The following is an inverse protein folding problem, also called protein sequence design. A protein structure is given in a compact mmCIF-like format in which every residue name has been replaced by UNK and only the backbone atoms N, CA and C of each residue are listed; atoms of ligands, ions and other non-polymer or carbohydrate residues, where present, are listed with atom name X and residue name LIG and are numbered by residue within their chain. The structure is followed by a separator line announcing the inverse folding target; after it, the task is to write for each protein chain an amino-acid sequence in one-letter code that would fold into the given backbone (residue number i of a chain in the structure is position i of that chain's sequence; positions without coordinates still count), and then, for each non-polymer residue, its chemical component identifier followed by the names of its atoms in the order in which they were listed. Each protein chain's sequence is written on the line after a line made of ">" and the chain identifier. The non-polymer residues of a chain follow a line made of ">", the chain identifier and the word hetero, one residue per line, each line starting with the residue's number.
data_IF_867739545686
#
_entry.id   IF_867739545686
#
_cell.length_a   1.000
_cell.length_b   1.000
_cell.length_c   1.000
_cell.angle_alpha   90.00
_cell.angle_beta   90.00
_cell.angle_gamma   90.00
#
_symmetry.space_group_name_H-M   'P 1'
#
loop_
_entity.id
_entity.type
_entity.pdbx_description
1 polymer ?
#
# COMPACT_ATOMS: atom_id res chain seq x y z
N UNK A 1 -44.01 30.03 -7.98
CA UNK A 1 -43.17 29.34 -7.99
C UNK A 1 -42.49 28.95 -6.72
N UNK A 2 -43.06 27.27 -6.42
CA UNK A 2 -42.14 27.02 -5.33
C UNK A 2 -41.53 25.62 -5.73
N UNK A 3 -39.98 26.48 -5.35
CA UNK A 3 -38.84 25.58 -5.83
C UNK A 3 -38.80 24.41 -4.02
N UNK A 4 -39.12 23.15 -4.79
CA UNK A 4 -39.04 22.44 -3.68
C UNK A 4 -37.57 21.96 -3.25
N UNK A 5 -36.93 22.31 -1.90
CA UNK A 5 -36.01 21.80 -1.62
C UNK A 5 -35.92 20.75 -1.20
N UNK A 6 -35.23 19.26 -2.23
CA UNK A 6 -35.01 18.41 -2.02
C UNK A 6 -33.73 18.12 -1.41
N UNK A 7 -33.45 17.81 0.25
CA UNK A 7 -32.92 17.80 1.17
C UNK A 7 -32.22 16.01 0.69
N UNK A 8 -30.98 16.08 0.00
CA UNK A 8 -30.17 15.22 -0.18
C UNK A 8 -30.05 14.47 0.96
N UNK A 9 -30.91 13.46 1.11
CA UNK A 9 -29.71 12.54 2.37
C UNK A 9 -28.79 11.99 2.18
N UNK A 10 -27.43 12.32 3.26
CA UNK A 10 -26.17 11.85 3.20
C UNK A 10 -26.58 10.15 3.16
N UNK A 11 -25.59 9.39 2.27
CA UNK A 11 -25.48 8.19 2.29
C UNK A 11 -25.26 7.66 3.84
N UNK A 12 -25.41 6.66 4.83
CA UNK A 12 -24.90 6.38 5.51
C UNK A 12 -23.48 5.65 5.77
N UNK A 13 -22.63 6.55 6.60
CA UNK A 13 -20.78 5.94 6.56
C UNK A 13 -20.80 5.17 6.65
N UNK A 14 -21.22 4.06 6.19
CA UNK A 14 -20.76 2.43 6.44
C UNK A 14 -21.19 1.38 4.85
N UNK A 15 -22.23 2.30 4.32
CA UNK A 15 -22.35 1.29 2.67
C UNK A 15 -21.85 0.99 1.87
N UNK A 16 -21.37 -0.11 2.22
CA UNK A 16 -20.00 -0.85 1.74
C UNK A 16 -18.84 -0.84 2.04
N UNK A 17 -18.82 -1.05 3.73
CA UNK A 17 -17.46 -1.36 3.74
C UNK A 17 -17.23 -2.78 3.95
N UNK A 18 -16.41 -3.17 3.74
CA UNK A 18 -15.30 -4.34 4.27
C UNK A 18 -14.46 -3.77 4.80
N UNK A 19 -13.92 -4.89 6.21
CA UNK A 19 -12.78 -4.89 6.95
C UNK A 19 -11.58 -5.38 6.70
N UNK A 20 -11.65 -6.73 6.00
CA UNK A 20 -11.13 -7.69 5.83
C UNK A 20 -10.56 -7.19 4.14
N UNK A 21 -11.04 -6.49 3.14
CA UNK A 21 -10.43 -5.84 2.04
C UNK A 21 -9.09 -5.03 2.55
N UNK A 22 -8.49 -4.91 1.69
CA UNK A 22 -7.37 -4.49 1.32
C UNK A 22 -7.07 -2.89 0.56
N UNK A 23 -7.46 -2.07 1.56
CA UNK A 23 -7.66 -0.72 0.77
C UNK A 23 -6.64 0.27 0.51
N UNK A 24 -6.63 1.24 -0.35
CA UNK A 24 -4.93 1.61 -0.74
C UNK A 24 -5.44 2.48 -1.22
N UNK A 25 -5.03 3.77 -1.46
CA UNK A 25 -5.40 5.25 -1.63
C UNK A 25 -6.14 5.86 -1.08
N UNK A 26 -7.37 6.21 -2.12
CA UNK A 26 -8.76 7.39 -1.73
C UNK A 26 -9.19 5.97 -0.53
N UNK A 27 -9.16 5.09 -0.91
CA UNK A 27 -10.19 4.23 -0.08
C UNK A 27 -9.90 4.02 1.29
N UNK A 28 -8.29 4.03 1.40
CA UNK A 28 -7.93 3.95 2.69
C UNK A 28 -8.14 5.11 3.35
N UNK A 29 -7.96 6.37 2.59
CA UNK A 29 -7.95 7.24 3.58
C UNK A 29 -9.40 8.16 3.46
N UNK A 30 -10.40 7.23 2.82
CA UNK A 30 -11.99 8.66 3.09
C UNK A 30 -12.51 8.44 4.42
N UNK A 31 -12.12 7.93 5.33
CA UNK A 31 -12.80 7.94 6.58
C UNK A 31 -11.75 8.63 7.31
N UNK A 32 -10.82 8.83 7.17
CA UNK A 32 -9.77 9.54 8.31
C UNK A 32 -10.61 11.13 8.74
N UNK A 33 -10.66 11.30 10.22
CA UNK A 33 -11.07 12.14 10.78
C UNK A 33 -10.84 13.49 10.86
N UNK A 34 -9.30 13.73 10.28
CA UNK A 34 -8.68 15.24 9.57
C UNK A 34 -9.60 15.50 8.01
N UNK A 35 -9.41 16.71 7.48
CA UNK A 35 -9.43 17.07 6.42
C UNK A 35 -8.35 16.44 5.68
N UNK A 36 -8.06 15.59 4.45
CA UNK A 36 -7.26 15.29 3.58
C UNK A 36 -7.81 16.07 2.43
N UNK A 37 -7.19 17.05 2.01
CA UNK A 37 -6.87 17.69 1.27
C UNK A 37 -7.19 17.29 -0.48
N UNK A 38 -7.72 16.43 -1.09
CA UNK A 38 -7.70 16.04 -1.97
C UNK A 38 -6.67 16.49 -3.10
N UNK A 39 -5.82 16.48 -3.85
CA UNK A 39 -4.72 16.46 -4.63
C UNK A 39 -5.90 16.70 -6.12
N UNK A 40 -6.99 16.61 -6.14
CA UNK A 40 -7.85 17.01 -7.22
C UNK A 40 -7.89 18.54 -6.91
N UNK A 41 -8.31 18.78 -6.12
CA UNK A 41 -8.39 20.01 -5.94
C UNK A 41 -7.45 21.04 -5.80
N UNK A 42 -6.18 20.70 -5.95
CA UNK A 42 -4.52 20.80 -6.15
C UNK A 42 -3.88 20.48 -7.12
N UNK A 43 -3.09 21.25 -8.57
CA UNK A 43 -2.60 20.62 -9.45
C UNK A 43 -1.33 19.80 -8.81
N UNK A 44 -1.31 18.29 -9.33
CA UNK A 44 -0.57 17.50 -8.77
C UNK A 44 0.96 17.96 -9.30
N UNK A 45 1.74 18.52 -8.37
CA UNK A 45 3.13 18.62 -8.53
C UNK A 45 3.96 17.71 -9.40
N UNK A 46 4.71 18.09 -10.54
CA UNK A 46 5.25 17.00 -11.37
C UNK A 46 6.67 17.10 -10.42
N UNK A 47 6.79 15.36 -10.52
CA UNK A 47 8.52 15.20 -9.96
C UNK A 47 9.43 15.80 -10.69
N UNK A 48 10.25 16.49 -9.56
CA UNK A 48 11.61 17.36 -10.21
C UNK A 48 12.28 15.79 -11.31
N UNK A 49 13.05 16.69 -11.96
CA UNK A 49 13.73 15.72 -13.28
C UNK A 49 14.73 14.62 -12.59
N UNK A 50 15.16 15.31 -11.26
CA UNK A 50 16.39 14.18 -10.71
C UNK A 50 15.63 13.48 -9.84
N UNK A 51 14.53 13.11 -9.21
CA UNK A 51 13.80 11.86 -8.87
C UNK A 51 13.26 11.05 -10.11
N UNK A 52 14.19 10.25 -10.40
CA UNK A 52 14.18 9.79 -11.69
C UNK A 52 14.42 7.74 -11.31
N UNK A 53 14.02 7.31 -11.16
CA UNK A 53 14.92 5.73 -10.89
C UNK A 53 14.91 4.14 -12.14
N UNK A 54 16.00 3.68 -12.22
CA UNK A 54 16.18 3.11 -13.76
C UNK A 54 15.15 1.43 -13.08
N UNK A 55 14.60 1.37 -14.20
CA UNK A 55 14.05 -0.15 -13.91
C UNK A 55 15.31 -1.48 -13.89
N UNK A 56 14.78 -2.22 -13.10
CA UNK A 56 15.60 -3.13 -12.59
C UNK A 56 16.34 -3.85 -13.77
N UNK A 57 17.50 -4.32 -14.11
CA UNK A 57 17.93 -4.68 -15.33
C UNK A 57 17.63 -6.55 -15.54
N UNK A 58 17.72 -6.60 -16.05
CA UNK A 58 17.49 -8.26 -16.26
C UNK A 58 18.63 -9.19 -15.52
N UNK A 59 19.51 -8.44 -16.04
CA UNK A 59 20.69 -9.24 -15.67
C UNK A 59 21.03 -9.67 -13.79
N UNK A 60 19.88 -8.49 -13.06
CA UNK A 60 20.25 -8.11 -11.71
C UNK A 60 19.47 -9.58 -10.86
N UNK A 61 19.70 -9.40 -9.33
CA UNK A 61 19.24 -10.17 -8.74
C UNK A 61 17.67 -10.23 -8.60
N UNK A 62 17.23 -9.45 -9.55
CA UNK A 62 15.55 -8.83 -8.39
C UNK A 62 14.68 -9.92 -8.86
N UNK A 63 14.74 -10.55 -10.14
CA UNK A 63 14.00 -11.65 -10.01
C UNK A 63 13.88 -12.86 -9.17
N UNK A 64 15.19 -13.49 -8.95
CA UNK A 64 15.84 -13.94 -8.15
C UNK A 64 14.73 -13.70 -6.62
N UNK A 65 15.08 -12.65 -6.32
CA UNK A 65 14.30 -11.95 -4.44
C UNK A 65 13.51 -12.50 -4.52
N UNK A 66 12.45 -11.57 -6.03
CA UNK A 66 10.94 -11.68 -5.73
C UNK A 66 10.36 -13.33 -5.87
N UNK A 67 11.28 -14.39 -6.60
CA UNK A 67 11.05 -15.82 -6.57
C UNK A 67 11.12 -16.24 -4.90
N UNK A 68 12.19 -16.11 -4.66
CA UNK A 68 12.09 -16.46 -2.96
C UNK A 68 11.00 -16.06 -1.99
N UNK A 69 10.61 -14.47 -2.17
CA UNK A 69 9.89 -14.10 -1.40
C UNK A 69 8.53 -14.86 -1.45
N UNK A 70 7.77 -15.08 -2.91
CA UNK A 70 6.74 -15.89 -2.92
C UNK A 70 6.61 -17.07 -2.99
N UNK A 71 8.17 -18.16 -2.66
CA UNK A 71 8.27 -19.25 -2.52
C UNK A 71 7.36 -19.32 -1.08
N UNK A 72 8.60 -18.25 -0.23
CA UNK A 72 8.65 -18.77 1.51
C UNK A 72 7.58 -18.04 1.75
N UNK A 73 5.91 -17.62 0.80
CA UNK A 73 4.71 -16.70 1.69
C UNK A 73 5.46 -15.42 2.09
N UNK A 74 6.40 -14.49 2.06
CA UNK A 74 6.84 -13.58 2.89
C UNK A 74 6.29 -12.31 2.32
N UNK A 75 6.06 -11.06 2.84
CA UNK A 75 5.85 -9.82 2.44
C UNK A 75 6.67 -8.80 2.64
N UNK A 76 7.23 -7.63 1.94
CA UNK A 76 7.91 -6.76 2.05
C UNK A 76 7.74 -5.31 1.93
N UNK A 77 8.01 -4.26 2.20
CA UNK A 77 7.81 -2.98 2.85
C UNK A 77 7.91 -2.35 1.07
N UNK A 78 9.16 -2.73 0.51
CA UNK A 78 9.39 -3.20 -0.70
C UNK A 78 8.46 -2.94 -1.73
N UNK A 79 7.73 -4.29 -1.78
CA UNK A 79 6.45 -4.01 -2.47
C UNK A 79 5.17 -3.08 -2.08
N UNK A 80 5.33 -3.19 -0.54
CA UNK A 80 3.90 -2.78 -0.45
C UNK A 80 3.60 -1.52 0.15
N UNK A 81 4.56 -0.94 -0.17
CA UNK A 81 5.04 0.50 0.11
C UNK A 81 5.32 1.29 -1.54
N UNK A 82 5.28 0.75 -2.40
CA UNK A 82 5.41 1.30 -3.56
C UNK A 82 6.98 1.56 -4.25
N UNK A 83 8.01 1.11 -3.61
CA UNK A 83 9.00 1.91 -3.33
C UNK A 83 9.75 2.16 -4.40
N UNK A 84 10.29 3.08 -4.79
CA UNK A 84 10.97 3.52 -5.85
C UNK A 84 12.43 2.45 -6.15
N UNK A 85 13.03 2.27 -5.06
CA UNK A 85 14.41 1.54 -5.01
C UNK A 85 14.26 0.23 -4.71
N UNK A 86 13.19 -0.23 -4.99
CA UNK A 86 13.05 -1.86 -5.19
C UNK A 86 13.71 -2.65 -6.21
N UNK A 87 14.15 -2.53 -7.48
CA UNK A 87 15.44 -2.72 -8.27
C UNK A 87 16.50 -2.43 -8.25
N UNK A 88 17.02 -1.31 -7.41
CA UNK A 88 18.39 -1.59 -7.15
C UNK A 88 18.18 -2.26 -5.67
N UNK A 89 17.65 -2.27 -4.50
CA UNK A 89 17.39 -3.09 -3.65
C UNK A 89 17.65 -4.80 -3.41
N UNK A 90 16.72 -5.09 -4.27
CA UNK A 90 16.67 -6.58 -4.99
C UNK A 90 17.64 -7.03 -5.50
N UNK A 91 18.13 -5.96 -6.57
CA UNK A 91 19.16 -6.03 -7.50
C UNK A 91 20.98 -6.21 -6.65
N UNK A 92 20.97 -5.97 -5.35
CA UNK A 92 22.00 -5.96 -4.30
C UNK A 92 21.42 -7.19 -3.62
N UNK A 93 20.32 -8.09 -3.25
CA UNK A 93 20.13 -8.90 -2.79
C UNK A 93 19.78 -8.37 -0.99
N UNK A 94 19.04 -7.32 -1.38
CA UNK A 94 19.07 -6.82 0.01
C UNK A 94 17.46 -6.70 0.11
N UNK A 95 16.38 -6.92 0.70
CA UNK A 95 15.32 -6.85 0.87
C UNK A 95 14.59 -6.32 2.34
N UNK A 96 13.49 -5.58 2.69
CA UNK A 96 12.95 -5.11 4.16
C UNK A 96 11.41 -5.98 4.09
N UNK A 97 11.40 -7.00 5.19
CA UNK A 97 10.37 -7.50 5.34
C UNK A 97 9.53 -6.84 5.76
N UNK A 98 8.20 -7.49 5.80
CA UNK A 98 7.04 -7.14 6.85
C UNK A 98 6.79 -8.19 7.33
N UNK A 99 6.82 -8.07 8.56
CA UNK A 99 5.78 -9.14 9.63
C UNK A 99 4.32 -9.12 9.64
N UNK A 100 3.49 -10.19 9.98
CA UNK A 100 2.30 -10.03 10.39
C UNK A 100 1.49 -9.64 9.06
N UNK A 101 2.20 -10.03 7.59
CA UNK A 101 1.35 -9.72 6.51
C UNK A 101 1.20 -8.38 5.99
N UNK A 102 -0.01 -8.04 5.05
CA UNK A 102 0.14 -6.98 4.15
C UNK A 102 -0.95 -5.72 4.45
N UNK A 103 -1.71 -5.88 5.22
CA UNK A 103 -2.58 -5.27 6.14
C UNK A 103 -2.20 -4.17 7.06
N UNK A 104 -2.41 -3.37 7.59
CA UNK A 104 -2.10 -2.15 8.70
C UNK A 104 -3.45 -2.03 9.35
N UNK A 105 -3.93 -1.47 10.46
CA UNK A 105 -4.65 -1.17 11.06
C UNK A 105 -4.76 0.00 11.10
N UNK A 106 -3.91 0.46 10.70
CA UNK A 106 -3.63 2.43 10.87
C UNK A 106 -3.58 2.69 8.99
N UNK A 107 -4.13 4.20 9.17
CA UNK A 107 -4.26 4.60 8.19
C UNK A 107 -3.61 6.13 8.02
N UNK A 108 -2.36 6.19 7.88
CA UNK A 108 -1.16 7.42 7.72
C UNK A 108 -1.35 7.09 6.21
N UNK A 109 -2.01 9.14 6.12
CA UNK A 109 -2.33 8.84 4.46
C UNK A 109 -0.88 9.56 3.63
N UNK A 110 0.00 9.01 4.04
CA UNK A 110 1.40 9.21 3.19
C UNK A 110 1.78 7.94 2.95
N UNK A 111 1.29 6.73 3.43
CA UNK A 111 1.93 5.59 3.67
C UNK A 111 1.00 4.73 2.22
N UNK A 112 1.61 4.13 1.72
CA UNK A 112 1.04 3.26 0.44
C UNK A 112 0.58 1.70 0.92
N UNK A 113 0.86 1.35 2.10
CA UNK A 113 0.71 0.13 2.73
C UNK A 113 -0.65 -0.15 3.11
N UNK A 114 -1.73 -1.38 2.51
CA UNK A 114 -3.24 -1.30 2.45
C UNK A 114 -3.32 -1.06 3.95
N UNK A 115 -4.84 -1.00 4.11
CA UNK A 115 -5.45 -0.83 5.87
C UNK A 115 -6.32 -2.05 5.53
N UNK A 116 -6.40 -2.84 6.07
CA UNK A 116 -7.53 -3.70 6.69
C UNK A 116 -6.98 -4.07 8.05
N UNK A 117 -8.40 -5.53 7.99
CA UNK A 117 -7.96 -5.85 9.32
C UNK A 117 -7.13 -7.12 9.16
N UNK A 118 -6.14 -7.27 9.60
CA UNK A 118 -5.10 -8.19 9.62
C UNK A 118 -5.65 -9.69 9.14
N UNK A 119 -5.00 -10.91 8.50
CA UNK A 119 -5.40 -12.17 8.38
C UNK A 119 -4.92 -12.57 9.96
N UNK A 120 -5.33 -14.26 9.72
CA UNK A 120 -4.40 -14.53 11.04
C UNK A 120 -3.49 -14.73 10.79
N UNK A 121 -2.43 -14.62 12.28
CA UNK A 121 -1.05 -15.03 12.16
C UNK A 121 -0.50 -16.18 11.47
N UNK A 122 0.23 -16.10 10.61
CA UNK A 122 1.29 -17.34 10.24
C UNK A 122 2.09 -17.50 11.17
N UNK A 123 2.14 -18.97 11.96
CA UNK A 123 3.30 -19.34 12.95
C UNK A 123 4.29 -19.91 12.20
N UNK A 124 4.29 -19.89 11.03
CA UNK A 124 5.53 -20.01 10.27
C UNK A 124 6.26 -19.55 9.78
N UNK A 125 6.06 -17.94 9.96
CA UNK A 125 6.39 -16.51 9.32
C UNK A 125 7.67 -16.21 9.44
N UNK A 126 8.43 -16.53 10.97
CA UNK A 126 9.84 -16.83 11.54
C UNK A 126 10.79 -17.82 10.80
N UNK A 127 10.06 -19.02 10.83
CA UNK A 127 10.59 -20.23 9.96
C UNK A 127 10.66 -19.81 8.53
N UNK A 128 9.89 -19.45 7.81
CA UNK A 128 9.86 -19.28 6.17
C UNK A 128 11.34 -17.79 5.98
N UNK A 129 11.16 -17.13 6.94
CA UNK A 129 11.93 -15.61 6.80
C UNK A 129 13.25 -16.23 6.89
N UNK A 130 13.50 -17.28 8.12
CA UNK A 130 14.85 -17.82 8.11
C UNK A 130 15.65 -18.65 6.96
N UNK A 131 14.50 -18.94 5.63
CA UNK A 131 15.18 -19.80 4.97
C UNK A 131 15.14 -18.86 3.32
N UNK A 132 15.16 -17.71 3.34
CA UNK A 132 15.62 -16.89 2.65
C UNK A 132 17.24 -16.60 2.49
#
# INVERSE_FOLDING_TARGET
>A
MTTDTTTGTLPAPNAGYDATEKQKGASKTSRIPIKIVPIADTERLKKPDWIRVKAATASSRFYEIKDILRANNLVTVCEEASCPNIGECFGKGTATFMIMGDKCTRRCPFCDVGHGRPDPLDVNEPGNLAKT
#
